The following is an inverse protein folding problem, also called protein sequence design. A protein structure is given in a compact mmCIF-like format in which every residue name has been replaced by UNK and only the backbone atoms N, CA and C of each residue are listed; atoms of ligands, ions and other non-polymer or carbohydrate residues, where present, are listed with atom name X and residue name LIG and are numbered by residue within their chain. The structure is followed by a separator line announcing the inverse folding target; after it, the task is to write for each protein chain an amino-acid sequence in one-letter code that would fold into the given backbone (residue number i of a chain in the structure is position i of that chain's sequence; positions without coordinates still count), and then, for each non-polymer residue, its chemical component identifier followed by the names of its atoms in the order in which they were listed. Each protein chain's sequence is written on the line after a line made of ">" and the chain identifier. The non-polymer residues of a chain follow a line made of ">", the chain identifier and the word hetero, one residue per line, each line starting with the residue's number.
data_IF_306689812737
#
_entry.id   IF_306689812737
#
_cell.length_a   1.000
_cell.length_b   1.000
_cell.length_c   1.000
_cell.angle_alpha   90.00
_cell.angle_beta   90.00
_cell.angle_gamma   90.00
#
_symmetry.space_group_name_H-M   'P 1'
#
loop_
_entity.id
_entity.type
_entity.pdbx_description
1 polymer ?
#
# COMPACT_ATOMS: atom_id res chain seq x y z
N UNK A 1 57.04 40.91 -15.40
CA UNK A 1 57.23 39.74 -14.91
C UNK A 1 55.62 39.59 -14.58
N UNK A 2 54.71 38.58 -15.39
CA UNK A 2 53.58 38.35 -15.13
C UNK A 2 53.48 37.41 -15.08
N UNK A 3 52.50 36.68 -13.33
CA UNK A 3 52.33 35.77 -12.73
C UNK A 3 51.56 35.45 -13.16
N UNK A 4 50.88 34.29 -13.87
CA UNK A 4 49.90 33.70 -14.16
C UNK A 4 49.44 32.55 -12.85
N UNK A 5 48.79 32.62 -11.90
CA UNK A 5 48.18 32.27 -11.55
C UNK A 5 46.88 30.95 -11.79
N UNK A 6 47.52 30.12 -12.21
CA UNK A 6 46.98 28.26 -12.69
C UNK A 6 45.75 28.35 -11.65
N UNK A 7 44.45 29.03 -12.00
CA UNK A 7 43.08 28.71 -11.11
C UNK A 7 42.65 27.25 -11.53
N UNK A 8 42.97 25.92 -11.14
CA UNK A 8 42.63 24.80 -10.30
C UNK A 8 41.04 24.67 -10.87
N UNK A 9 40.62 24.50 -11.30
CA UNK A 9 39.14 24.19 -11.17
C UNK A 9 39.06 22.63 -11.09
N UNK A 10 38.62 22.52 -9.30
CA UNK A 10 38.45 21.30 -8.96
C UNK A 10 36.61 20.67 -9.87
N UNK A 11 36.69 19.47 -10.50
CA UNK A 11 35.56 19.15 -10.87
C UNK A 11 34.73 19.11 -9.47
N UNK A 12 33.59 19.86 -9.38
CA UNK A 12 32.05 19.20 -8.69
C UNK A 12 31.49 17.97 -9.16
N UNK A 13 31.79 16.77 -8.41
CA UNK A 13 31.07 15.32 -8.58
C UNK A 13 30.04 15.32 -7.78
N UNK A 14 28.94 15.72 -8.44
CA UNK A 14 27.24 16.15 -8.17
C UNK A 14 26.74 14.18 -7.80
N UNK A 15 27.55 13.75 -6.82
CA UNK A 15 27.15 12.39 -6.27
C UNK A 15 25.08 12.81 -6.53
N UNK A 16 24.60 11.66 -7.07
CA UNK A 16 22.64 11.97 -6.52
C UNK A 16 22.94 11.16 -5.38
N UNK A 17 22.38 12.02 -5.11
CA UNK A 17 21.34 11.77 -3.52
C UNK A 17 20.54 10.43 -3.15
N UNK A 18 20.59 9.75 -2.51
CA UNK A 18 19.42 8.76 -2.76
C UNK A 18 18.21 9.13 -2.07
N UNK A 19 17.08 9.35 -3.59
CA UNK A 19 15.78 9.71 -3.28
C UNK A 19 15.28 8.72 -1.65
N UNK A 20 14.50 9.20 -1.02
CA UNK A 20 13.96 8.33 0.09
C UNK A 20 12.75 7.59 -0.97
N UNK A 21 13.17 6.03 -0.91
CA UNK A 21 11.98 5.13 -1.62
C UNK A 21 10.80 6.16 -1.24
N UNK A 22 9.68 6.14 -1.96
CA UNK A 22 8.40 6.78 -1.33
C UNK A 22 7.38 5.53 -0.47
N UNK A 23 7.42 6.18 0.86
CA UNK A 23 6.79 5.35 1.41
C UNK A 23 5.14 5.32 1.41
N UNK A 24 4.63 3.55 1.93
CA UNK A 24 2.90 3.76 1.79
C UNK A 24 2.11 4.72 2.34
N UNK A 25 1.60 5.42 1.16
CA UNK A 25 0.57 6.46 1.35
C UNK A 25 -0.58 6.27 2.75
N UNK A 26 -1.08 5.01 2.75
CA UNK A 26 -1.79 4.59 3.91
C UNK A 26 -1.56 4.48 5.33
N UNK A 27 -2.30 5.35 6.50
CA UNK A 27 -2.06 5.52 7.54
C UNK A 27 -1.38 3.82 7.99
N UNK A 28 -0.29 4.22 9.05
CA UNK A 28 0.27 3.44 9.71
C UNK A 28 -0.62 1.89 10.12
N UNK A 29 -1.71 3.04 11.14
CA UNK A 29 -2.75 1.98 11.44
C UNK A 29 -3.46 0.91 10.59
N UNK A 30 -3.77 1.53 9.52
CA UNK A 30 -4.48 0.88 8.60
C UNK A 30 -3.32 -0.31 7.84
N UNK A 31 -2.30 -0.11 7.36
CA UNK A 31 -1.13 -0.93 6.84
C UNK A 31 -1.09 -1.86 7.65
N UNK A 32 -0.98 -1.88 9.49
CA UNK A 32 -1.10 -3.08 10.33
C UNK A 32 -1.59 -3.40 10.79
N UNK A 33 -2.77 -3.26 10.38
CA UNK A 33 -4.06 -4.09 10.39
C UNK A 33 -4.77 -4.88 9.26
N UNK A 34 -3.79 -4.38 7.98
CA UNK A 34 -4.22 -5.30 7.24
C UNK A 34 -3.21 -6.61 6.98
N UNK A 35 -2.13 -6.14 7.67
CA UNK A 35 -0.86 -7.22 7.36
C UNK A 35 -0.79 -8.30 8.87
N UNK A 36 -1.61 -7.81 10.18
CA UNK A 36 -1.74 -8.64 10.67
C UNK A 36 -3.23 -9.67 10.64
N UNK A 37 -4.03 -9.16 9.56
CA UNK A 37 -4.89 -10.36 9.18
C UNK A 37 -4.70 -10.91 7.82
N UNK A 38 -3.79 -10.27 7.37
CA UNK A 38 -3.22 -11.25 6.27
C UNK A 38 -2.19 -12.27 6.30
N UNK A 39 -1.39 -11.89 7.88
CA UNK A 39 -0.62 -13.24 7.93
C UNK A 39 -1.58 -13.96 8.77
N UNK A 40 -2.30 -13.41 9.60
CA UNK A 40 -3.72 -14.64 10.32
C UNK A 40 -3.87 -16.27 9.16
N UNK A 41 -4.42 -15.68 7.94
CA UNK A 41 -4.83 -16.62 6.70
C UNK A 41 -3.35 -17.22 5.83
N UNK A 42 -2.55 -16.62 6.39
CA UNK A 42 -1.17 -17.22 5.11
C UNK A 42 0.07 -17.52 5.86
N UNK A 43 0.04 -17.43 7.50
CA UNK A 43 1.29 -17.62 8.39
C UNK A 43 1.91 -16.61 8.90
N UNK A 44 2.19 -17.00 10.07
CA UNK A 44 2.52 -16.29 11.29
C UNK A 44 4.37 -15.94 11.36
N UNK A 45 4.91 -16.29 9.95
CA UNK A 45 6.40 -16.44 9.87
C UNK A 45 6.74 -14.77 9.15
N UNK A 46 7.96 -14.99 8.88
CA UNK A 46 8.79 -13.93 8.20
C UNK A 46 8.89 -13.62 7.44
N UNK A 47 8.29 -14.73 6.65
CA UNK A 47 7.53 -15.19 4.59
C UNK A 47 6.40 -14.33 4.84
N UNK A 48 5.86 -15.07 5.71
CA UNK A 48 4.33 -14.53 5.80
C UNK A 48 4.42 -12.60 6.09
N UNK A 49 4.97 -12.29 6.61
CA UNK A 49 5.35 -10.83 7.57
C UNK A 49 5.45 -9.83 6.19
N UNK A 50 6.94 -10.66 4.89
CA UNK A 50 7.16 -9.93 4.03
C UNK A 50 5.96 -9.77 2.77
N UNK A 51 5.83 -11.01 2.28
CA UNK A 51 4.18 -11.37 1.47
C UNK A 51 3.34 -10.06 1.76
N UNK A 52 2.99 -9.86 3.40
CA UNK A 52 1.53 -9.15 3.70
C UNK A 52 2.00 -7.69 3.39
N UNK A 53 2.99 -7.30 4.00
CA UNK A 53 3.68 -6.09 3.81
C UNK A 53 3.79 -5.78 2.08
N UNK A 54 3.88 -6.38 1.35
CA UNK A 54 4.11 -6.67 -0.14
C UNK A 54 3.04 -5.80 -0.51
N UNK A 55 1.84 -7.02 -0.13
CA UNK A 55 0.46 -6.62 -0.25
C UNK A 55 -0.03 -5.57 -0.31
N UNK A 56 -0.02 -4.97 0.98
CA UNK A 56 -0.77 -3.99 1.08
C UNK A 56 -0.03 -2.75 0.49
N UNK A 57 1.17 -2.63 -0.09
CA UNK A 57 2.05 -1.49 -0.23
C UNK A 57 1.63 -1.79 -1.68
N UNK A 58 1.43 -2.83 -2.23
CA UNK A 58 1.08 -2.90 -3.63
C UNK A 58 -0.21 -2.34 -3.69
N UNK A 59 -1.12 -2.92 -2.69
CA UNK A 59 -2.69 -2.35 -2.90
C UNK A 59 -2.54 -0.53 -2.93
N UNK A 60 -2.16 -0.13 -1.95
CA UNK A 60 -2.13 1.49 -1.63
C UNK A 60 -1.16 2.07 -3.20
N UNK A 61 -0.79 1.76 -3.91
CA UNK A 61 -0.14 1.46 -5.28
C UNK A 61 -1.14 2.21 -6.14
N UNK A 62 -2.02 1.66 -6.04
CA UNK A 62 -3.15 1.38 -7.13
C UNK A 62 -4.50 1.79 -6.66
N UNK A 63 -4.89 2.04 -5.07
CA UNK A 63 -6.06 1.95 -4.73
C UNK A 63 -6.12 3.18 -3.91
N UNK A 64 -6.50 4.42 -3.95
CA UNK A 64 -6.65 5.78 -2.79
C UNK A 64 -7.19 5.30 -1.53
N UNK A 65 -6.95 5.80 -0.66
CA UNK A 65 -7.10 5.31 0.76
C UNK A 65 -8.39 5.69 1.17
N UNK A 66 -9.27 6.49 0.85
CA UNK A 66 -10.48 6.70 0.41
C UNK A 66 -11.42 5.17 0.23
N UNK A 67 -11.14 4.91 -0.99
CA UNK A 67 -11.81 3.91 -1.68
C UNK A 67 -11.42 2.32 -0.66
N UNK A 68 -10.39 2.00 -0.19
CA UNK A 68 -9.69 1.31 0.62
C UNK A 68 -10.39 1.42 1.76
N UNK A 69 -10.75 2.16 2.59
CA UNK A 69 -11.01 2.79 3.99
C UNK A 69 -12.57 1.88 3.59
N UNK A 70 -13.46 2.79 2.99
CA UNK A 70 -15.02 2.50 2.39
C UNK A 70 -15.19 0.93 2.16
N UNK A 71 -14.29 0.41 1.06
CA UNK A 71 -14.14 -1.08 1.08
C UNK A 71 -14.05 -1.39 2.39
N UNK A 72 -13.17 -1.80 2.71
CA UNK A 72 -12.55 -2.27 4.32
C UNK A 72 -14.07 -1.97 5.31
N UNK A 73 -14.41 -1.10 5.66
CA UNK A 73 -16.25 -0.41 6.52
C UNK A 73 -16.94 -1.88 5.81
N UNK A 74 -17.05 -1.67 4.37
CA UNK A 74 -18.43 -2.21 3.76
C UNK A 74 -18.32 -3.66 4.17
N UNK A 75 -16.96 -4.45 3.96
CA UNK A 75 -16.57 -6.09 4.27
C UNK A 75 -16.73 -6.51 5.72
N UNK A 76 -16.38 -5.54 6.29
CA UNK A 76 -16.58 -5.55 7.90
C UNK A 76 -17.68 -5.32 8.26
N UNK A 77 -18.77 -4.77 7.88
CA UNK A 77 -20.10 -4.72 7.92
C UNK A 77 -21.17 -5.71 7.74
N UNK A 78 -20.60 -6.32 6.66
CA UNK A 78 -21.05 -7.41 6.00
C UNK A 78 -20.91 -8.66 7.05
N UNK A 79 -20.20 -9.07 7.83
CA UNK A 79 -19.51 -9.65 8.72
C UNK A 79 -20.60 -9.38 9.91
N UNK A 80 -20.84 -8.45 10.24
CA UNK A 80 -21.54 -8.34 11.79
C UNK A 80 -22.59 -9.02 11.25
N UNK A 81 -23.66 -9.70 10.59
CA UNK A 81 -24.56 -9.71 10.69
C UNK A 81 -25.86 -8.79 10.89
N UNK A 82 -26.94 -9.81 10.86
CA UNK A 82 -28.28 -9.40 11.52
C UNK A 82 -28.56 -8.17 9.67
N UNK A 83 -29.80 -7.61 9.79
CA UNK A 83 -30.41 -6.88 8.68
C UNK A 83 -29.83 -5.88 8.23
N UNK A 84 -29.06 -5.51 8.41
CA UNK A 84 -28.23 -4.51 8.21
C UNK A 84 -26.67 -4.44 7.12
N UNK A 85 -26.35 -6.09 7.62
CA UNK A 85 -25.55 -6.87 6.55
C UNK A 85 -26.00 -7.13 5.31
N UNK A 86 -27.48 -7.05 5.00
CA UNK A 86 -27.93 -7.52 4.25
C UNK A 86 -27.77 -6.05 3.00
N UNK A 87 -28.26 -4.86 3.36
CA UNK A 87 -27.77 -3.43 2.90
C UNK A 87 -26.76 -3.42 2.68
N UNK A 88 -25.46 -3.62 3.04
CA UNK A 88 -24.40 -3.76 3.06
C UNK A 88 -23.94 -4.92 1.74
N UNK A 89 -24.50 -5.79 1.31
CA UNK A 89 -24.56 -6.41 0.34
C UNK A 89 -25.09 -6.62 -1.37
N UNK A 90 -26.17 -5.67 -0.80
CA UNK A 90 -26.94 -5.58 -2.23
C UNK A 90 -27.27 -3.41 -3.16
N UNK A 91 -26.30 -3.00 -2.33
CA UNK A 91 -26.41 -1.87 -2.50
C UNK A 91 -25.11 -1.94 -3.78
N UNK A 92 -25.92 -1.12 -5.38
CA UNK A 92 -24.54 -1.19 -6.37
C UNK A 92 -23.38 -0.51 -5.73
N UNK A 93 -22.97 0.54 -5.48
CA UNK A 93 -22.23 1.37 -4.80
C UNK A 93 -21.55 0.91 -3.88
N UNK A 94 -21.89 0.33 -3.40
CA UNK A 94 -21.11 -0.70 -2.02
C UNK A 94 -20.10 -1.68 -2.81
N UNK A 95 -20.86 -2.38 -3.72
CA UNK A 95 -20.36 -3.48 -4.41
C UNK A 95 -19.23 -2.95 -5.34
N UNK A 96 -19.55 -1.52 -5.73
CA UNK A 96 -18.51 -1.59 -6.63
C UNK A 96 -16.99 -0.96 -6.18
N UNK A 97 -17.09 -0.30 -4.67
CA UNK A 97 -16.31 -0.35 -4.22
C UNK A 97 -15.26 -1.64 -3.35
N UNK A 98 -15.74 -2.66 -2.82
CA UNK A 98 -15.76 -3.61 -2.74
C UNK A 98 -14.76 -4.26 -3.80
N UNK A 99 -15.27 -4.24 -5.25
CA UNK A 99 -14.83 -4.94 -6.30
C UNK A 99 -13.43 -4.13 -7.19
N UNK A 100 -13.59 -3.00 -6.79
CA UNK A 100 -12.20 -2.08 -7.18
C UNK A 100 -10.93 -2.54 -5.91
N UNK A 101 -11.56 -3.01 -4.45
CA UNK A 101 -10.58 -3.51 -3.66
C UNK A 101 -10.10 -4.81 -4.04
N UNK A 102 -10.75 -5.38 -4.32
CA UNK A 102 -10.53 -7.11 -5.14
C UNK A 102 -9.63 -7.01 -5.84
N UNK A 103 -10.04 -6.18 -6.93
CA UNK A 103 -9.43 -5.99 -8.23
C UNK A 103 -7.45 -5.46 -8.32
N UNK A 104 -7.30 -4.68 -6.56
CA UNK A 104 -6.12 -4.00 -6.41
C UNK A 104 -5.71 -5.70 -5.09
N UNK A 105 -6.48 -6.53 -4.75
CA UNK A 105 -5.98 -7.81 -3.81
C UNK A 105 -5.28 -8.74 -5.36
N UNK A 106 -6.23 -8.97 -6.27
CA UNK A 106 -5.27 -9.91 -7.08
C UNK A 106 -4.31 -9.47 -7.79
N UNK A 107 -4.21 -7.93 -7.92
CA UNK A 107 -2.91 -7.70 -8.48
C UNK A 107 -1.23 -7.65 -7.56
N UNK A 108 -2.06 -7.38 -6.29
CA UNK A 108 -1.14 -7.55 -5.20
C UNK A 108 -0.52 -9.11 -4.92
N UNK A 109 -1.40 -9.75 -4.97
CA UNK A 109 -1.30 -11.17 -5.17
C UNK A 109 -0.22 -11.87 -6.38
N UNK A 110 -0.48 -11.50 -7.22
CA UNK A 110 0.51 -11.30 -8.57
C UNK A 110 1.61 -10.57 -7.97
N UNK A 111 1.81 -9.94 -7.88
CA UNK A 111 3.45 -9.38 -6.92
C UNK A 111 3.98 -10.18 -6.06
N UNK A 112 3.20 -10.38 -5.06
CA UNK A 112 3.77 -10.61 -3.99
C UNK A 112 3.84 -12.17 -3.09
N UNK A 113 2.70 -13.12 -3.82
CA UNK A 113 2.49 -14.33 -3.58
C UNK A 113 3.09 -15.41 -4.87
#
# INVERSE_FOLDING_TARGET
>A
MTRFGLLAALPVLLLPLPMPAAANPYPTEATADYVIGCMAANGQTQDGLRRCSCSIDAIASVLPFDLYERADTVLRMRQVGGEAAGMFRDVPQLRDVVDRLREAQVEADFRCF
#
